data_IF_701060819329
#
_entry.id   IF_701060819329
#
_cell.length_a   1.000
_cell.length_b   1.000
_cell.length_c   1.000
_cell.angle_alpha   90.00
_cell.angle_beta   90.00
_cell.angle_gamma   90.00
#
_symmetry.space_group_name_H-M   'P 1'
#
loop_
_entity.id
_entity.type
_entity.pdbx_description
1 polymer ?
#
# COMPACT_ATOMS: atom_id res chain seq x y z
N UNK A 1 0.08 14.74 32.79
CA UNK A 1 1.25 14.77 32.29
C UNK A 1 1.89 13.40 32.51
N UNK A 2 1.86 11.94 32.30
CA UNK A 2 3.05 11.42 31.95
C UNK A 2 4.36 11.54 32.01
N UNK A 3 5.11 11.41 33.02
CA UNK A 3 7.23 11.59 33.31
C UNK A 3 7.32 10.63 31.51
N UNK A 4 8.13 11.68 30.94
CA UNK A 4 8.98 10.60 30.04
C UNK A 4 9.78 10.28 30.12
N UNK A 5 9.87 8.52 29.74
CA UNK A 5 10.90 7.83 30.18
C UNK A 5 12.30 7.94 28.92
N UNK A 6 13.20 8.59 29.91
CA UNK A 6 14.37 9.04 28.71
C UNK A 6 15.29 7.92 28.31
N UNK A 7 15.85 7.68 27.63
CA UNK A 7 16.79 6.82 27.37
C UNK A 7 18.18 7.22 27.24
N UNK A 8 18.98 7.10 28.38
CA UNK A 8 20.13 8.07 28.58
C UNK A 8 21.38 7.86 27.42
N UNK A 9 20.81 6.60 27.24
CA UNK A 9 21.81 5.37 26.78
C UNK A 9 21.52 5.76 24.82
N UNK A 10 20.18 6.04 24.56
CA UNK A 10 19.64 5.80 23.23
C UNK A 10 19.20 4.63 23.34
N UNK A 11 18.46 4.15 22.07
CA UNK A 11 18.15 3.55 21.23
C UNK A 11 18.49 3.11 19.85
N UNK A 12 18.66 1.59 19.99
CA UNK A 12 19.17 1.04 19.32
C UNK A 12 18.48 -0.40 18.03
N UNK A 13 18.59 -0.67 17.10
CA UNK A 13 17.87 -1.88 16.52
C UNK A 13 19.16 -2.66 16.08
N UNK A 14 20.58 -2.17 16.48
CA UNK A 14 21.90 -3.44 16.04
C UNK A 14 22.17 -3.78 17.21
N UNK A 15 22.68 -4.93 17.03
CA UNK A 15 23.77 -5.74 17.87
C UNK A 15 24.96 -4.85 18.63
N UNK A 16 24.91 -4.81 20.08
CA UNK A 16 25.81 -3.90 20.68
C UNK A 16 27.71 -4.66 20.00
N UNK A 17 27.87 -5.84 19.27
CA UNK A 17 28.92 -6.30 18.84
C UNK A 17 29.45 -5.54 17.14
N UNK A 18 28.04 -5.01 17.09
CA UNK A 18 28.40 -4.53 15.24
C UNK A 18 28.44 -2.82 15.32
N UNK A 19 29.16 -2.23 14.42
CA UNK A 19 29.72 -0.80 14.08
C UNK A 19 28.85 -0.32 14.41
N UNK A 20 27.54 -0.01 14.26
CA UNK A 20 26.36 0.50 14.27
C UNK A 20 25.66 0.39 15.74
N UNK A 21 25.99 -0.46 16.88
CA UNK A 21 25.41 -1.00 17.73
C UNK A 21 25.71 0.40 18.67
N UNK A 22 26.73 1.13 18.71
CA UNK A 22 26.46 2.50 19.58
C UNK A 22 26.33 3.48 18.86
N UNK A 23 25.26 3.88 17.44
CA UNK A 23 24.66 4.41 16.99
C UNK A 23 23.77 5.43 18.07
N UNK A 24 23.10 6.79 18.30
CA UNK A 24 22.50 7.07 18.86
C UNK A 24 21.49 7.42 18.57
N UNK A 25 20.74 7.18 17.47
CA UNK A 25 20.15 6.79 16.70
C UNK A 25 19.33 5.13 16.45
N UNK A 26 18.33 4.36 16.53
CA UNK A 26 18.60 3.58 15.40
C UNK A 26 19.11 3.74 14.33
N UNK A 27 19.67 2.70 13.71
CA UNK A 27 20.14 2.63 12.35
C UNK A 27 19.39 2.60 10.98
N UNK A 28 19.80 3.57 10.31
CA UNK A 28 18.88 3.95 9.49
C UNK A 28 19.30 2.86 8.05
N UNK A 29 20.11 2.28 8.44
CA UNK A 29 20.29 1.03 6.97
C UNK A 29 20.28 -0.10 7.15
N UNK A 30 19.54 -0.44 8.65
CA UNK A 30 19.09 -1.55 8.71
C UNK A 30 17.89 -1.99 8.02
N UNK A 31 16.89 -1.16 7.79
CA UNK A 31 15.52 -0.74 6.70
C UNK A 31 15.71 0.02 5.41
N UNK A 32 15.13 -0.62 4.38
CA UNK A 32 14.98 0.22 3.15
C UNK A 32 13.15 0.95 3.82
N UNK A 33 12.89 2.47 3.52
CA UNK A 33 11.86 3.17 4.39
C UNK A 33 11.44 3.92 3.11
N UNK A 34 10.20 3.87 2.69
CA UNK A 34 9.35 4.69 2.01
C UNK A 34 8.36 4.97 2.95
N UNK A 35 7.72 6.55 2.95
CA UNK A 35 6.50 6.79 3.81
C UNK A 35 6.12 8.16 2.83
N UNK A 36 4.69 8.46 2.60
CA UNK A 36 4.47 9.58 2.50
C UNK A 36 3.37 10.02 2.86
N UNK A 37 3.18 11.05 3.24
CA UNK A 37 1.84 11.61 4.23
C UNK A 37 1.10 12.80 2.82
N UNK A 38 1.68 12.99 2.00
CA UNK A 38 1.13 13.92 1.12
C UNK A 38 1.00 15.38 1.59
N UNK A 39 1.32 15.91 2.43
CA UNK A 39 1.95 17.39 2.59
C UNK A 39 2.79 17.69 1.35
N UNK A 40 3.55 17.30 0.45
CA UNK A 40 3.21 17.46 -1.02
C UNK A 40 3.56 16.49 -2.11
N UNK A 41 3.00 17.26 -3.36
CA UNK A 41 2.69 16.19 -4.38
C UNK A 41 3.79 16.56 -5.12
N UNK A 42 4.82 15.68 -5.54
CA UNK A 42 5.78 16.00 -6.73
C UNK A 42 5.43 15.04 -8.11
N UNK A 43 5.24 15.21 -9.25
CA UNK A 43 4.42 13.69 -10.13
C UNK A 43 5.49 13.01 -10.89
N UNK A 44 6.97 13.65 -10.67
CA UNK A 44 8.05 12.88 -11.02
C UNK A 44 8.69 12.01 -10.26
N UNK A 45 8.00 11.82 -9.02
CA UNK A 45 8.15 10.81 -7.80
C UNK A 45 7.39 9.48 -7.99
N UNK A 46 6.46 9.80 -9.09
CA UNK A 46 5.16 9.13 -9.75
C UNK A 46 5.28 8.35 -10.95
N UNK A 47 5.18 7.09 -11.64
CA UNK A 47 4.24 6.74 -12.58
C UNK A 47 2.88 6.60 -12.35
N UNK A 48 2.24 7.69 -13.24
CA UNK A 48 0.79 7.55 -13.13
C UNK A 48 0.39 7.37 -15.04
N UNK A 49 -0.53 6.46 -14.89
CA UNK A 49 -1.09 5.87 -15.79
C UNK A 49 -2.84 5.98 -15.67
N UNK A 50 -3.73 6.25 -16.88
CA UNK A 50 -4.94 6.98 -16.81
C UNK A 50 -5.44 6.82 -18.10
N UNK A 51 -6.62 6.29 -18.20
CA UNK A 51 -7.46 6.37 -19.02
C UNK A 51 -8.30 7.56 -19.98
N UNK A 52 -7.77 8.48 -18.86
CA UNK A 52 -8.67 9.85 -20.07
C UNK A 52 -7.30 10.82 -19.07
N UNK A 53 -7.06 11.70 -19.75
CA UNK A 53 -6.14 13.33 -19.59
C UNK A 53 -6.87 14.20 -18.33
N UNK A 54 -7.73 14.10 -18.59
CA UNK A 54 -8.70 15.01 -17.74
C UNK A 54 -8.62 14.36 -16.70
N UNK A 55 -8.43 13.44 -16.24
CA UNK A 55 -8.33 12.89 -14.45
C UNK A 55 -7.63 13.81 -14.01
N UNK A 56 -7.45 13.62 -12.91
CA UNK A 56 -6.83 14.48 -11.40
C UNK A 56 -5.92 14.09 -10.45
N UNK A 57 -4.82 14.29 -10.14
CA UNK A 57 -4.40 13.98 -8.85
C UNK A 57 -3.91 14.97 -8.15
N UNK A 58 -4.55 15.63 -7.13
CA UNK A 58 -4.45 17.16 -6.60
C UNK A 58 -4.50 16.54 -5.31
N UNK A 59 -3.36 17.52 -4.05
CA UNK A 59 -3.39 17.80 -2.76
C UNK A 59 -4.95 18.17 -2.49
N UNK A 60 -5.12 17.81 -1.47
CA UNK A 60 -6.70 17.76 -0.49
C UNK A 60 -6.27 18.72 0.61
N UNK A 61 -7.39 19.18 1.20
CA UNK A 61 -7.14 19.04 3.08
C UNK A 61 -7.47 18.43 3.17
N UNK A 62 -6.23 18.04 4.37
CA UNK A 62 -6.37 17.32 5.43
C UNK A 62 -5.53 17.50 6.46
N UNK A 63 -5.54 17.05 7.99
CA UNK A 63 -4.36 16.21 8.72
C UNK A 63 -3.17 15.59 8.37
N UNK A 64 -1.87 16.78 8.22
CA UNK A 64 -0.84 15.32 7.44
C UNK A 64 -0.68 15.71 6.05
N UNK A 65 -1.79 16.16 4.93
CA UNK A 65 -1.86 16.08 3.49
C UNK A 65 -3.19 14.84 3.52
N UNK A 66 -2.83 15.32 2.05
CA UNK A 66 -3.87 14.38 1.18
C UNK A 66 -3.40 14.31 -0.25
N UNK A 67 -3.60 13.19 -0.80
CA UNK A 67 -3.84 12.87 -2.32
C UNK A 67 -4.98 12.76 -2.84
N UNK A 68 -5.63 13.37 -3.27
CA UNK A 68 -7.17 12.83 -3.73
C UNK A 68 -7.05 12.79 -5.38
N UNK A 69 -7.15 11.29 -5.80
CA UNK A 69 -7.61 11.18 -7.17
C UNK A 69 -9.35 11.67 -8.09
N UNK A 70 -9.30 11.72 -8.67
CA UNK A 70 -10.50 11.90 -9.47
C UNK A 70 -10.63 11.65 -10.56
N UNK A 71 -11.46 10.73 -11.31
CA UNK A 71 -11.33 10.06 -12.16
C UNK A 71 -12.30 10.42 -13.27
N UNK A 72 -12.28 10.69 -14.53
CA UNK A 72 -13.36 11.44 -15.45
C UNK A 72 -14.84 10.32 -15.33
N UNK A 73 -15.43 10.38 -15.94
CA UNK A 73 -16.96 10.25 -15.59
C UNK A 73 -17.53 9.04 -16.79
N UNK A 74 -16.59 8.75 -17.63
CA UNK A 74 -16.56 7.27 -17.93
C UNK A 74 -16.59 6.27 -17.23
N UNK A 75 -17.81 4.80 -17.75
CA UNK A 75 -17.42 3.82 -17.08
C UNK A 75 -15.93 3.34 -17.44
N UNK A 76 -15.23 2.40 -16.33
CA UNK A 76 -14.03 1.96 -16.64
C UNK A 76 -12.91 2.81 -16.81
N UNK A 77 -13.38 3.96 -16.44
CA UNK A 77 -12.08 5.36 -16.17
C UNK A 77 -11.01 4.83 -15.07
N UNK A 78 -9.87 4.78 -15.30
CA UNK A 78 -9.15 4.46 -14.11
C UNK A 78 -7.67 5.16 -13.99
N UNK A 79 -7.27 5.61 -13.01
CA UNK A 79 -6.02 6.18 -12.45
C UNK A 79 -5.25 5.39 -11.79
N UNK A 80 -4.00 4.81 -12.14
CA UNK A 80 -3.08 4.37 -11.37
C UNK A 80 -1.81 4.84 -11.21
N UNK A 81 -1.47 4.90 -9.79
CA UNK A 81 -0.54 5.68 -9.90
C UNK A 81 0.34 4.93 -8.47
N UNK A 82 2.03 5.24 -9.09
CA UNK A 82 2.78 3.41 -8.27
C UNK A 82 4.06 4.70 -8.44
N UNK A 83 4.83 4.54 -7.60
CA UNK A 83 5.97 4.74 -6.81
C UNK A 83 7.06 4.87 -8.27
N UNK A 84 8.20 6.21 -8.85
CA UNK A 84 8.42 6.04 -9.95
C UNK A 84 9.39 4.36 -10.18
N UNK A 85 9.96 4.04 -9.39
CA UNK A 85 11.00 2.26 -9.08
C UNK A 85 10.61 1.59 -8.37
N UNK A 86 10.24 0.71 -8.78
CA UNK A 86 10.14 -0.59 -7.80
C UNK A 86 11.28 -0.73 -6.49
N UNK A 87 11.08 -0.83 -5.74
CA UNK A 87 12.05 -0.89 -4.40
C UNK A 87 12.42 -1.61 -3.63
N UNK A 88 11.18 -2.57 -2.92
CA UNK A 88 11.18 -3.80 -2.56
C UNK A 88 10.62 -5.15 -2.34
N UNK A 89 11.68 -5.82 -2.25
CA UNK A 89 11.72 -7.22 -2.93
C UNK A 89 11.02 -8.31 -1.50
N UNK A 90 9.86 -9.31 -1.13
CA UNK A 90 9.97 -10.11 -0.50
C UNK A 90 10.59 -11.33 -0.53
N UNK A 91 11.62 -11.14 0.40
CA UNK A 91 12.58 -11.68 0.12
C UNK A 91 12.60 -12.98 1.62
N UNK A 92 13.15 -14.24 1.68
CA UNK A 92 13.44 -14.90 2.83
C UNK A 92 14.50 -14.84 3.28
N UNK A 93 14.30 -14.83 4.95
CA UNK A 93 14.89 -14.14 6.27
C UNK A 93 14.60 -12.40 6.70
N UNK A 94 13.81 -11.73 5.52
CA UNK A 94 13.61 -10.30 5.32
C UNK A 94 11.94 -9.83 5.66
N UNK A 95 12.06 -9.52 6.75
CA UNK A 95 11.08 -8.67 7.15
C UNK A 95 10.42 -7.98 6.20
N UNK A 96 8.91 -7.55 6.04
CA UNK A 96 8.77 -6.23 5.06
C UNK A 96 7.49 -5.91 5.48
N UNK A 97 6.97 -4.55 5.33
CA UNK A 97 5.74 -3.93 5.63
C UNK A 97 5.05 -3.10 5.03
N UNK A 98 3.47 -3.15 4.43
CA UNK A 98 3.47 -2.00 4.06
C UNK A 98 1.49 -1.77 4.51
N UNK A 99 1.27 -0.15 4.39
CA UNK A 99 0.64 0.45 5.41
C UNK A 99 0.47 1.60 4.37
N UNK A 100 -1.49 1.35 4.30
CA UNK A 100 -1.92 2.66 3.75
C UNK A 100 -3.04 2.64 4.29
N UNK A 101 -3.48 4.65 3.72
CA UNK A 101 -4.75 4.97 4.54
C UNK A 101 -5.67 5.54 3.85
N UNK A 102 -7.07 4.79 3.28
CA UNK A 102 -7.97 5.23 1.88
C UNK A 102 -9.22 5.52 2.54
N UNK A 103 -9.65 6.16 1.56
CA UNK A 103 -11.21 6.55 1.08
C UNK A 103 -11.84 6.53 0.02
N UNK A 104 -12.66 5.33 -0.68
CA UNK A 104 -13.51 5.76 -2.16
C UNK A 104 -14.66 7.08 -1.46
N UNK A 105 -15.06 7.23 -2.76
CA UNK A 105 -16.00 7.67 -2.90
C UNK A 105 -17.23 7.21 -3.01
N UNK A 106 -17.21 6.11 -3.08
CA UNK A 106 -18.74 5.19 -3.13
C UNK A 106 -18.10 3.10 -2.36
N UNK A 107 -19.13 2.55 -1.76
CA UNK A 107 -18.59 1.64 -1.33
C UNK A 107 -19.13 0.65 -2.37
N UNK A 108 -20.01 1.00 -3.39
CA UNK A 108 -20.49 -0.51 -4.24
C UNK A 108 -19.68 -0.14 -5.77
N UNK A 109 -20.15 1.17 -6.22
CA UNK A 109 -19.70 1.33 -7.47
C UNK A 109 -18.73 1.70 -8.04
N UNK A 110 -17.42 1.22 -7.27
CA UNK A 110 -16.20 1.56 -7.86
C UNK A 110 -15.19 0.34 -7.65
N UNK A 111 -14.03 0.12 -8.24
CA UNK A 111 -13.10 -0.44 -8.35
C UNK A 111 -11.95 0.43 -7.41
N UNK A 112 -10.92 -0.40 -6.10
CA UNK A 112 -9.61 0.38 -5.85
C UNK A 112 -8.69 -1.09 -5.69
N UNK A 113 -7.45 -0.64 -5.91
CA UNK A 113 -6.78 -1.23 -5.29
C UNK A 113 -5.34 -0.78 -4.51
N UNK A 114 -4.80 -1.35 -3.62
CA UNK A 114 -3.55 -0.69 -2.90
C UNK A 114 -2.56 -1.82 -2.58
N UNK A 115 -1.56 -1.70 -2.50
CA UNK A 115 -0.45 -2.51 -1.74
C UNK A 115 1.22 -2.54 -2.51
N UNK A 116 1.44 -3.33 -2.23
CA UNK A 116 2.90 -3.59 -3.27
C UNK A 116 2.53 -4.54 -4.39
N UNK A 117 2.67 -4.36 -5.58
CA UNK A 117 3.14 -4.83 -6.79
C UNK A 117 4.09 -4.30 -7.75
N UNK A 118 4.42 -5.22 -8.86
CA UNK A 118 5.06 -4.86 -9.85
C UNK A 118 3.99 -3.38 -11.01
N UNK A 119 5.41 -2.64 -11.78
CA UNK A 119 4.77 -1.87 -11.88
C UNK A 119 3.74 -2.32 -13.37
N UNK A 120 2.23 -1.82 -13.26
CA UNK A 120 1.32 -2.23 -14.09
C UNK A 120 0.55 -1.05 -14.77
N UNK A 121 -0.29 -1.13 -15.70
CA UNK A 121 -0.78 -0.20 -16.64
C UNK A 121 -2.24 -0.66 -16.44
N UNK A 122 -2.60 -1.46 -16.28
CA UNK A 122 -3.83 -1.56 -15.95
C UNK A 122 -4.11 -3.17 -14.62
N UNK A 123 -4.00 -2.72 -13.18
CA UNK A 123 -3.63 -3.41 -12.15
C UNK A 123 -4.95 -3.88 -11.73
N UNK A 124 -6.00 -3.00 -12.45
CA UNK A 124 -7.66 -3.42 -11.81
C UNK A 124 -8.07 -4.44 -12.76
N UNK A 125 -7.79 -4.20 -14.25
CA UNK A 125 -8.38 -5.19 -15.35
C UNK A 125 -7.79 -6.25 -15.30
N UNK A 126 -6.39 -6.68 -15.33
CA UNK A 126 -5.86 -7.57 -15.40
C UNK A 126 -4.89 -7.99 -14.17
N UNK A 127 -5.26 -7.56 -13.16
CA UNK A 127 -4.35 -8.00 -11.78
C UNK A 127 -2.49 -7.60 -12.17
N UNK A 128 -1.97 -7.05 -11.03
CA UNK A 128 -0.72 -7.24 -11.64
C UNK A 128 0.06 -8.69 -11.36
N UNK A 129 1.19 -8.81 -12.07
CA UNK A 129 1.58 -10.33 -12.46
C UNK A 129 2.18 -10.79 -11.18
N UNK A 130 2.60 -10.06 -10.46
CA UNK A 130 3.49 -10.04 -9.21
C UNK A 130 2.87 -9.00 -7.80
N UNK A 131 2.53 -9.13 -6.98
CA UNK A 131 2.25 -8.41 -6.06
C UNK A 131 1.56 -9.22 -4.44
N UNK A 132 1.76 -8.00 -3.28
CA UNK A 132 0.64 -8.01 -2.34
C UNK A 132 -0.17 -6.72 -2.25
N UNK A 133 -1.21 -7.62 -2.23
CA UNK A 133 -2.73 -5.91 -2.29
C UNK A 133 -3.59 -6.29 -1.57
N UNK A 134 -4.20 -5.17 -1.72
CA UNK A 134 -5.40 -5.04 -1.02
C UNK A 134 -6.47 -4.51 -2.17
N UNK A 135 -7.90 -4.96 -2.26
CA UNK A 135 -8.48 -4.64 -3.35
C UNK A 135 -10.05 -4.10 -2.87
N UNK A 136 -10.65 -3.66 -3.74
CA UNK A 136 -12.43 -3.89 -3.58
C UNK A 136 -12.85 -3.35 -5.08
N UNK A 137 -13.68 -4.60 -5.13
CA UNK A 137 -14.43 -4.79 -7.01
C UNK A 137 -15.41 -4.21 -6.81
N UNK A 138 -16.17 -3.60 -8.03
CA UNK A 138 -17.54 -3.45 -8.44
C UNK A 138 -18.85 -4.03 -8.00
N UNK A 139 -19.91 -3.96 -7.69
CA UNK A 139 -20.52 -4.59 -7.39
C UNK A 139 -20.91 -5.25 -6.11
N UNK A 140 -19.93 -4.83 -5.17
CA UNK A 140 -20.14 -5.58 -3.93
C UNK A 140 -19.70 -4.43 -2.82
N UNK A 141 -19.52 -4.66 -1.68
CA UNK A 141 -18.87 -3.86 -0.35
C UNK A 141 -17.36 -4.03 0.20
N UNK A 142 -16.90 -5.25 -0.64
CA UNK A 142 -15.81 -6.50 0.10
C UNK A 142 -14.78 -5.61 -0.28
N UNK A 143 -13.48 -5.51 1.06
CA UNK A 143 -12.11 -5.41 1.24
C UNK A 143 -11.98 -6.62 0.77
N UNK A 144 -10.98 -6.96 -0.26
CA UNK A 144 -10.30 -8.48 -0.04
C UNK A 144 -8.54 -8.41 -0.12
N UNK A 145 -7.63 -9.17 -0.13
CA UNK A 145 -6.61 -9.40 -0.02
C UNK A 145 -5.84 -10.87 -0.61
N UNK A 146 -5.21 -10.24 -1.56
CA UNK A 146 -4.82 -11.01 -2.69
C UNK A 146 -3.26 -11.23 -2.74
N UNK A 147 -2.47 -12.33 -2.84
CA UNK A 147 -0.89 -12.73 -3.02
C UNK A 147 -1.58 -13.45 -4.73
N UNK A 148 -0.65 -12.67 -4.93
CA UNK A 148 -0.13 -12.87 -6.64
C UNK A 148 1.59 -13.15 -6.84
N UNK A 149 1.78 -14.00 -7.49
CA UNK A 149 3.46 -14.22 -7.83
C UNK A 149 3.40 -15.42 -9.28
N UNK A 150 4.26 -14.49 -9.96
CA UNK A 150 4.17 -14.89 -11.65
C UNK A 150 2.82 -15.17 -12.31
N UNK A 151 2.48 -14.64 -12.31
CA UNK A 151 1.22 -14.19 -13.02
C UNK A 151 -0.50 -14.97 -12.53
N UNK A 152 -0.08 -15.61 -11.47
CA UNK A 152 -0.96 -16.67 -10.41
C UNK A 152 -1.53 -16.06 -8.96
N UNK A 153 -2.83 -16.38 -9.16
CA UNK A 153 -3.14 -16.10 -7.73
C UNK A 153 -2.90 -17.32 -6.62
N UNK A 154 -2.18 -16.66 -5.97
CA UNK A 154 -1.14 -17.87 -5.31
C UNK A 154 -2.13 -17.73 -4.01
N UNK A 155 -2.57 -17.02 -3.48
CA UNK A 155 -3.77 -16.43 -2.32
C UNK A 155 -4.25 -15.50 -2.00
N UNK A 156 -6.01 -15.44 -2.16
CA UNK A 156 -6.95 -14.80 -1.96
C UNK A 156 -8.27 -14.75 -0.78
N UNK A 157 -8.22 -13.48 -0.08
CA UNK A 157 -9.31 -14.00 1.20
C UNK A 157 -9.86 -12.89 1.06
N UNK A 158 -11.37 -12.89 0.89
CA UNK A 158 -12.43 -12.12 0.41
C UNK A 158 -12.69 -11.67 1.74
N UNK A 159 -13.68 -10.48 1.58
CA UNK A 159 -14.74 -10.37 2.80
C UNK A 159 -13.95 -9.61 4.16
N UNK A 160 -12.98 -9.19 4.32
CA UNK A 160 -11.85 -9.01 5.39
C UNK A 160 -11.97 -7.62 6.16
N UNK A 161 -13.17 -7.22 4.97
CA UNK A 161 -13.52 -5.78 6.01
C UNK A 161 -14.51 -5.06 5.09
N UNK A 162 -15.80 -4.69 5.49
CA UNK A 162 -17.03 -3.86 4.63
C UNK A 162 -16.01 -2.28 4.02
N UNK A 163 -16.11 -1.79 2.78
CA UNK A 163 -15.85 -0.71 2.47
C UNK A 163 -17.04 0.09 2.60
N UNK A 164 -16.52 1.18 2.99
CA UNK A 164 -17.61 2.46 3.48
C UNK A 164 -16.85 3.65 2.48
N UNK A 165 -17.32 4.61 2.72
CA UNK A 165 -17.20 6.34 2.13
C UNK A 165 -16.25 6.87 3.52
N UNK A 166 -16.28 6.59 4.26
CA UNK A 166 -14.99 6.85 5.69
C UNK A 166 -13.98 6.22 5.41
N UNK A 167 -12.51 6.54 5.78
CA UNK A 167 -11.07 6.04 5.66
C UNK A 167 -10.95 4.88 6.12
N UNK A 168 -10.06 4.37 5.80
CA UNK A 168 -10.08 2.71 6.18
C UNK A 168 -8.22 2.89 6.12
N UNK A 169 -7.87 2.03 6.92
CA UNK A 169 -6.26 1.70 7.01
C UNK A 169 -6.23 0.48 6.83
N UNK A 170 -4.79 0.33 5.96
CA UNK A 170 -5.00 -1.44 5.45
C UNK A 170 -3.94 -1.80 5.84
N UNK A 171 -3.26 -2.83 6.49
CA UNK A 171 -2.01 -3.04 6.61
C UNK A 171 -1.17 -4.36 6.52
N UNK A 172 -0.20 -4.76 5.97
CA UNK A 172 0.59 -6.01 5.67
C UNK A 172 1.86 -5.68 6.39
N UNK A 173 1.94 -7.25 6.78
CA UNK A 173 3.63 -7.58 7.75
C UNK A 173 3.55 -9.03 6.95
N UNK A 174 5.02 -8.69 6.22
CA UNK A 174 5.57 -10.01 5.85
C UNK A 174 6.61 -10.42 6.96
N UNK A 175 6.41 -12.33 7.62
CA UNK A 175 7.55 -12.14 8.52
C UNK A 175 8.53 -12.52 8.11
N UNK A 176 9.30 -12.87 6.52
CA UNK A 176 10.34 -13.14 6.29
C UNK A 176 10.65 -14.62 5.76
N UNK A 177 9.85 -15.27 6.03
CA UNK A 177 9.10 -16.60 5.95
C UNK A 177 8.23 -17.79 4.85
N UNK A 178 7.07 -17.41 5.41
CA UNK A 178 5.46 -17.97 4.94
C UNK A 178 4.16 -17.14 5.14
N UNK A 179 4.48 -16.19 5.89
CA UNK A 179 3.32 -15.80 6.58
C UNK A 179 3.58 -14.44 6.17
N UNK A 180 1.82 -13.92 5.09
CA UNK A 180 1.72 -12.29 5.12
C UNK A 180 0.72 -12.19 6.59
N UNK A 181 0.55 -11.57 7.55
CA UNK A 181 -0.36 -11.41 8.14
C UNK A 181 -1.52 -9.61 7.40
N UNK A 182 -2.39 -9.90 7.61
CA UNK A 182 -3.10 -8.48 6.96
C UNK A 182 -3.91 -7.87 8.20
N UNK A 183 -4.16 -6.09 8.47
CA UNK A 183 -5.03 -5.93 9.24
C UNK A 183 -5.69 -4.82 8.67
N UNK A 184 -6.63 -4.84 9.40
CA UNK A 184 -7.99 -3.73 9.27
C UNK A 184 -7.85 -2.64 10.43
N UNK A 185 -7.47 -1.54 10.09
CA UNK A 185 -7.70 -0.18 11.27
C UNK A 185 -6.78 -0.66 12.73
N UNK A 186 -5.69 -1.22 12.18
CA UNK A 186 -4.52 -1.81 13.21
C UNK A 186 -4.67 -2.97 13.83
N UNK A 187 -6.26 -3.55 13.82
CA UNK A 187 -6.60 -4.95 14.12
C UNK A 187 -6.39 -6.07 12.98
N UNK A 188 -5.47 -7.00 13.48
CA UNK A 188 -5.17 -8.26 12.75
C UNK A 188 -6.42 -8.93 12.63
N UNK A 189 -6.65 -9.00 11.23
CA UNK A 189 -8.01 -9.80 10.77
C UNK A 189 -7.73 -10.98 10.21
N UNK A 190 -6.42 -12.02 10.11
CA UNK A 190 -6.23 -13.20 9.56
C UNK A 190 -4.76 -12.97 8.97
N UNK A 191 -4.89 -14.46 8.58
CA UNK A 191 -2.98 -14.87 8.03
C UNK A 191 -3.42 -15.65 6.80
N UNK A 192 -2.14 -15.08 5.58
CA UNK A 192 -2.29 -16.05 4.44
C UNK A 192 -0.89 -16.98 4.81
N UNK A 193 -0.64 -17.91 4.86
CA UNK A 193 0.18 -19.27 4.39
C UNK A 193 0.60 -19.42 3.09
N UNK A 194 2.08 -19.30 2.98
CA UNK A 194 2.01 -19.68 1.36
C UNK A 194 3.65 -19.84 1.09
N UNK A 195 4.38 -20.39 0.68
CA UNK A 195 5.97 -19.88 0.23
C UNK A 195 6.07 -19.86 -1.50
N UNK A 196 4.89 -19.58 -1.89
CA UNK A 196 5.40 -18.77 -3.32
C UNK A 196 4.97 -17.14 -3.26
N UNK A 197 5.62 -16.53 -3.08
CA UNK A 197 6.04 -15.24 -3.25
C UNK A 197 6.12 -14.17 -4.61
N UNK A 198 6.19 -13.31 -4.72
CA UNK A 198 6.21 -12.53 -5.52
C UNK A 198 8.35 -12.69 -5.52
N UNK A 199 9.00 -12.86 -6.59
CA UNK A 199 10.07 -13.13 -6.48
C UNK A 199 10.89 -11.71 -6.99
N UNK A 200 10.42 -10.82 -7.96
CA UNK A 200 10.83 -9.28 -8.46
C UNK A 200 10.93 -8.34 -7.20
N UNK A 201 11.20 -6.85 -7.72
CA UNK A 201 10.57 -5.88 -7.15
C UNK A 201 9.53 -5.92 -6.98
N UNK A 202 9.04 -5.12 -6.11
CA UNK A 202 7.56 -4.27 -6.10
C UNK A 202 8.06 -3.30 -5.65
N UNK A 203 6.78 -2.99 -6.29
CA UNK A 203 6.59 -0.77 -6.45
C UNK A 203 5.07 -0.65 -5.43
N UNK A 204 5.02 0.41 -4.42
CA UNK A 204 4.31 1.17 -3.66
C UNK A 204 3.34 1.95 -4.48
N UNK A 205 1.80 1.20 -4.17
CA UNK A 205 0.84 1.47 -5.95
C UNK A 205 -0.33 1.79 -5.34
N UNK A 206 -1.23 2.30 -5.72
CA UNK A 206 -2.48 2.48 -5.36
C UNK A 206 -3.53 2.94 -7.00
N UNK A 207 -4.36 2.12 -7.38
CA UNK A 207 -5.31 2.77 -8.24
C UNK A 207 -6.73 2.78 -8.17
N UNK A 208 -7.50 3.34 -8.92
CA UNK A 208 -9.00 3.73 -8.79
C UNK A 208 -9.97 3.70 -10.18
N UNK A 209 -10.97 2.31 -10.26
CA UNK A 209 -11.53 2.75 -11.35
C UNK A 209 -13.01 2.71 -11.46
N UNK A 210 -13.80 3.30 -11.97
CA UNK A 210 -15.37 3.76 -12.24
C UNK A 210 -15.93 2.14 -12.30
N UNK A 211 -17.06 2.07 -11.71
CA UNK A 211 -17.88 0.79 -11.99
C UNK A 211 -19.17 1.41 -12.30
N UNK A 212 -19.26 2.60 -12.75
CA UNK A 212 -20.54 3.11 -13.43
C UNK A 212 -19.97 4.48 -14.41
N UNK A 213 -20.94 4.79 -14.97
CA UNK A 213 -20.71 6.31 -15.92
C UNK A 213 -20.89 7.57 -15.33
N UNK A 214 -20.24 7.11 -13.81
CA UNK A 214 -19.99 8.56 -12.69
C UNK A 214 -18.22 8.92 -12.40
N UNK A 215 -18.03 9.76 -12.06
CA UNK A 215 -16.47 10.10 -11.97
C UNK A 215 -16.90 9.62 -10.33
N UNK A 216 -15.28 8.70 -9.85
CA UNK A 216 -14.92 8.25 -8.73
C UNK A 216 -13.83 9.03 -8.26
N UNK A 217 -13.78 9.05 -7.15
CA UNK A 217 -12.77 10.09 -6.26
C UNK A 217 -12.19 8.65 -5.32
N UNK A 218 -10.69 8.54 -5.15
CA UNK A 218 -9.69 7.65 -4.41
C UNK A 218 -9.23 8.90 -3.19
N UNK A 219 -8.96 9.25 -2.21
CA UNK A 219 -8.35 9.37 -1.62
C UNK A 219 -7.35 8.53 -0.79
N UNK A 220 -5.66 9.43 -0.93
CA UNK A 220 -4.80 8.64 0.17
C UNK A 220 -4.59 9.31 0.88
N UNK A 221 -4.52 9.41 2.49
CA UNK A 221 -4.11 10.18 3.22
C UNK A 221 -2.60 9.65 3.51
N UNK A 222 -2.47 8.46 3.62
CA UNK A 222 -0.73 8.28 3.81
C UNK A 222 -0.37 6.87 3.09
N UNK A 223 0.48 6.00 2.77
CA UNK A 223 1.41 5.18 2.12
C UNK A 223 2.19 5.05 2.40
N UNK A 224 3.17 3.80 2.99
CA UNK A 224 4.40 3.42 3.47
C UNK A 224 4.28 2.10 3.07
N UNK A 225 5.60 1.65 3.11
CA UNK A 225 6.20 0.13 2.76
C UNK A 225 8.20 0.20 3.77
N UNK A 226 8.25 -0.67 4.37
CA UNK A 226 9.50 -0.87 4.73
C UNK A 226 9.80 -2.24 4.67
N UNK A 227 10.97 -2.78 4.18
CA UNK A 227 11.90 -4.06 4.21
C UNK A 227 13.18 -3.91 4.71
N UNK A 228 13.41 -4.71 5.55
CA UNK A 228 14.79 -4.84 6.80
C UNK A 228 16.18 -5.04 5.14
N UNK A 229 17.28 -4.96 5.34
CA UNK A 229 18.17 -5.18 4.44
C UNK A 229 19.12 -6.23 5.07
#
# INVERSE_FOLDING_TARGET
MSTPKRFTNGVTNVASDKPMGQLLIPDPTSVHTFFEDFDRYAAGDWTVTETDAGATQALADGDGGQLLITNTAADDDLVGIQLAKESFTLESGKKAWFTARIKGSDATQMDWLVGLHVTDTSPIASAPSDGVYFRKDDGDTNIDIAVVASSATVAEVNGIATATTGFVRLDIYFDGVDTIHYFVDGVEIGTIETTSFPTTELNVSFAVQNGEAVAKTLTVDWIGAVKER
#
